data_IF_320414695536
#
_entry.id   IF_320414695536
#
_cell.length_a   1.000
_cell.length_b   1.000
_cell.length_c   1.000
_cell.angle_alpha   90.00
_cell.angle_beta   90.00
_cell.angle_gamma   90.00
#
_symmetry.space_group_name_H-M   'P 1'
#
loop_
_entity.id
_entity.type
_entity.pdbx_description
1 polymer ?
#
# COMPACT_ATOMS: atom_id res chain seq x y z
N UNK A 1 10.95 5.25 44.29
CA UNK A 1 10.33 5.61 43.16
C UNK A 1 10.99 6.10 42.34
N UNK A 2 10.88 5.04 41.03
CA UNK A 2 11.72 5.41 40.20
C UNK A 2 11.10 6.64 39.04
N UNK A 3 11.91 7.55 39.31
CA UNK A 3 11.35 8.97 37.99
C UNK A 3 11.73 8.14 36.63
N UNK A 4 10.16 8.05 36.55
CA UNK A 4 9.69 7.51 34.89
C UNK A 4 10.80 9.34 33.80
N UNK A 5 11.43 9.12 33.36
CA UNK A 5 11.91 10.02 32.18
C UNK A 5 11.25 10.26 31.89
N UNK A 6 10.24 11.22 31.32
CA UNK A 6 9.42 11.59 30.09
C UNK A 6 9.81 11.80 29.21
N UNK A 7 10.20 10.93 28.28
CA UNK A 7 10.81 10.69 27.15
C UNK A 7 9.65 11.68 25.41
N UNK A 8 10.22 12.84 26.02
CA UNK A 8 9.52 13.61 25.16
C UNK A 8 9.60 13.37 24.09
N UNK A 9 8.76 12.54 22.87
CA UNK A 9 8.93 12.32 21.69
C UNK A 9 8.33 13.50 20.84
N UNK A 10 8.96 14.00 20.24
CA UNK A 10 8.61 15.24 19.24
C UNK A 10 7.38 15.12 18.67
N UNK A 11 7.14 13.62 18.06
CA UNK A 11 5.57 13.23 17.39
C UNK A 11 4.75 13.36 18.07
N UNK A 12 3.68 13.80 17.94
CA UNK A 12 2.25 13.87 18.49
C UNK A 12 1.05 13.77 17.78
N UNK A 13 1.02 13.46 16.70
CA UNK A 13 0.38 13.23 15.68
C UNK A 13 0.75 12.28 14.63
N UNK A 14 0.47 11.30 14.52
CA UNK A 14 0.71 10.55 13.03
C UNK A 14 -0.61 9.97 12.09
N UNK A 15 -0.30 10.58 11.19
CA UNK A 15 -0.89 10.18 10.20
C UNK A 15 -0.88 9.61 8.95
N UNK A 16 -2.08 8.10 8.44
CA UNK A 16 -1.15 7.18 7.87
C UNK A 16 -2.36 7.39 6.60
N UNK A 17 -1.96 7.53 5.67
CA UNK A 17 -3.20 7.18 4.13
C UNK A 17 -2.26 5.78 3.03
N UNK A 18 -3.10 5.21 3.22
CA UNK A 18 -2.81 4.23 2.63
C UNK A 18 -3.54 3.94 1.05
N UNK A 19 -2.85 4.18 -0.05
CA UNK A 19 -3.24 4.04 -1.83
C UNK A 19 -3.22 2.92 -1.77
N UNK A 20 -3.44 2.36 -3.16
CA UNK A 20 -3.67 1.27 -3.80
C UNK A 20 -2.60 0.85 -5.11
N UNK A 21 -2.83 -0.37 -4.36
CA UNK A 21 -2.26 -1.29 -5.94
C UNK A 21 -1.24 -1.01 -6.56
N UNK A 22 0.05 -0.34 -5.94
CA UNK A 22 1.03 0.18 -7.03
C UNK A 22 2.64 -0.23 -6.69
N UNK A 23 3.48 -0.44 -7.40
CA UNK A 23 4.68 -0.93 -6.92
C UNK A 23 5.64 -0.07 -6.86
N UNK A 24 6.55 0.05 -6.19
CA UNK A 24 7.65 1.23 -6.05
C UNK A 24 8.31 1.73 -7.09
N UNK A 25 8.53 0.88 -7.81
CA UNK A 25 9.22 1.25 -9.12
C UNK A 25 8.11 1.87 -10.11
N UNK A 26 6.62 1.32 -10.20
CA UNK A 26 6.04 1.99 -11.25
C UNK A 26 5.47 2.95 -10.38
N UNK A 27 5.78 3.96 -9.36
CA UNK A 27 5.57 5.29 -8.51
C UNK A 27 6.94 6.05 -9.15
N UNK A 28 7.57 5.31 -8.12
CA UNK A 28 8.88 5.80 -7.89
C UNK A 28 10.25 5.64 -8.14
N UNK A 29 10.39 4.53 -9.12
CA UNK A 29 11.23 4.05 -9.71
C UNK A 29 12.14 4.94 -10.60
N UNK A 30 11.62 5.60 -11.36
CA UNK A 30 12.34 6.64 -11.95
C UNK A 30 13.09 8.12 -11.77
N UNK A 31 12.33 8.15 -9.76
CA UNK A 31 12.82 9.75 -9.34
C UNK A 31 14.40 9.18 -8.83
N UNK A 32 14.83 8.23 -9.16
CA UNK A 32 16.03 8.11 -9.08
C UNK A 32 16.68 9.02 -9.77
N UNK A 33 16.65 9.65 -11.08
CA UNK A 33 16.98 10.50 -11.63
C UNK A 33 17.36 12.12 -10.90
N UNK A 34 15.83 11.92 -9.95
CA UNK A 34 16.09 13.31 -9.03
C UNK A 34 16.86 13.20 -7.59
N UNK A 35 16.31 11.72 -6.88
CA UNK A 35 17.43 11.76 -6.01
C UNK A 35 18.40 9.79 -6.55
N UNK A 36 19.33 10.45 -6.73
CA UNK A 36 20.44 8.99 -6.62
C UNK A 36 20.23 8.23 -5.69
N UNK A 37 20.49 8.47 -4.22
CA UNK A 37 20.05 7.44 -3.61
C UNK A 37 19.11 6.58 -3.18
N UNK A 38 17.61 6.77 -4.33
CA UNK A 38 16.91 6.11 -4.25
C UNK A 38 17.11 4.98 -4.76
N UNK A 39 16.83 3.80 -4.14
CA UNK A 39 17.48 2.60 -5.14
C UNK A 39 15.83 2.34 -5.62
N UNK A 40 15.57 3.13 -7.05
CA UNK A 40 15.08 3.25 -8.48
C UNK A 40 15.87 2.39 -9.28
N UNK A 41 15.02 2.02 -10.43
CA UNK A 41 15.09 1.65 -11.96
C UNK A 41 16.42 2.71 -12.50
N UNK A 42 16.97 1.82 -13.50
CA UNK A 42 18.44 2.62 -14.55
C UNK A 42 17.93 2.33 -15.85
N UNK A 43 16.92 1.97 -16.37
CA UNK A 43 16.29 1.22 -17.53
C UNK A 43 16.74 0.59 -18.37
N UNK A 44 17.28 -0.84 -17.37
CA UNK A 44 18.51 -1.63 -18.03
C UNK A 44 17.57 -3.08 -16.75
N UNK A 45 16.82 -2.79 -16.38
CA UNK A 45 15.28 -3.66 -15.57
C UNK A 45 15.02 -4.22 -16.96
N UNK A 46 14.42 -5.44 -16.76
CA UNK A 46 13.87 -6.28 -17.48
C UNK A 46 12.91 -7.89 -17.07
N UNK A 47 12.06 -8.26 -17.84
CA UNK A 47 11.50 -9.67 -18.00
C UNK A 47 11.26 -10.02 -19.10
N UNK A 48 11.46 -11.34 -19.18
CA UNK A 48 11.27 -12.40 -20.23
C UNK A 48 9.73 -12.20 -20.51
N UNK A 49 9.19 -12.58 -21.30
CA UNK A 49 7.63 -12.69 -22.00
C UNK A 49 7.49 -14.02 -21.15
N UNK A 50 8.59 -15.77 -21.45
CA UNK A 50 8.56 -16.46 -20.96
C UNK A 50 9.43 -16.72 -19.93
N UNK A 51 9.35 -16.96 -18.65
CA UNK A 51 11.04 -17.27 -17.68
C UNK A 51 10.90 -18.65 -18.37
N UNK A 52 10.27 -19.83 -18.62
CA UNK A 52 11.01 -21.29 -18.65
C UNK A 52 11.95 -21.24 -20.45
N UNK A 53 11.62 -20.36 -21.61
CA UNK A 53 12.39 -20.19 -22.75
C UNK A 53 13.26 -19.21 -22.46
N UNK A 54 14.43 -19.73 -22.87
CA UNK A 54 15.81 -18.74 -22.54
C UNK A 54 16.10 -18.01 -23.52
N UNK A 55 14.84 -18.05 -24.46
CA UNK A 55 15.23 -17.23 -26.55
C UNK A 55 13.61 -16.27 -25.67
N UNK A 56 13.33 -16.56 -25.28
CA UNK A 56 12.02 -15.72 -25.19
C UNK A 56 12.07 -14.14 -24.97
N UNK A 57 11.81 -13.18 -26.29
CA UNK A 57 11.75 -12.02 -25.77
C UNK A 57 11.45 -11.00 -24.56
N UNK A 58 12.10 -9.95 -24.27
CA UNK A 58 12.23 -9.39 -23.52
C UNK A 58 11.77 -7.92 -23.28
N UNK A 59 10.69 -7.67 -22.68
CA UNK A 59 10.06 -6.23 -22.33
C UNK A 59 10.98 -5.45 -21.35
N UNK A 60 11.48 -4.62 -21.49
CA UNK A 60 12.65 -3.43 -20.76
C UNK A 60 11.60 -2.95 -19.89
N UNK A 61 12.04 -2.78 -18.34
CA UNK A 61 11.12 -1.29 -17.93
C UNK A 61 11.18 0.17 -18.70
N UNK A 62 9.86 0.53 -18.57
CA UNK A 62 9.76 1.55 -19.95
C UNK A 62 9.27 3.25 -18.58
N UNK A 63 8.92 4.11 -19.03
CA UNK A 63 8.78 5.36 -18.20
C UNK A 63 7.30 5.80 -19.14
N UNK A 64 6.80 5.50 -19.26
CA UNK A 64 5.66 5.53 -20.44
C UNK A 64 3.94 5.32 -19.79
N UNK A 65 4.15 5.25 -18.49
CA UNK A 65 2.87 4.87 -17.27
C UNK A 65 1.88 5.70 -17.56
N UNK A 66 0.75 5.36 -17.56
CA UNK A 66 -0.25 6.66 -17.75
C UNK A 66 -1.39 6.20 -16.56
N UNK A 67 -2.32 6.59 -17.54
CA UNK A 67 -3.84 5.58 -17.07
C UNK A 67 -4.14 4.09 -17.11
N UNK A 68 -4.30 3.47 -16.80
CA UNK A 68 -4.22 2.40 -16.53
C UNK A 68 -5.70 0.96 -16.89
N UNK A 69 -5.36 0.57 -18.17
CA UNK A 69 -6.45 -0.54 -18.11
C UNK A 69 -6.22 -1.72 -19.06
N UNK A 70 -6.51 -2.89 -18.64
CA UNK A 70 -7.09 -3.36 -17.27
C UNK A 70 -6.08 -3.54 -16.03
N UNK A 71 -6.70 -3.61 -14.77
CA UNK A 71 -6.33 -3.78 -13.70
C UNK A 71 -5.15 -4.98 -13.06
N UNK A 72 -4.09 -5.06 -13.28
CA UNK A 72 -3.37 -6.09 -13.60
C UNK A 72 -3.38 -7.24 -12.48
N UNK A 73 -3.37 -8.27 -12.87
CA UNK A 73 -3.09 -9.74 -12.14
C UNK A 73 -2.79 -9.36 -10.65
N UNK A 74 -3.10 -9.25 -9.47
CA UNK A 74 -2.92 -9.61 -7.98
C UNK A 74 -3.28 -9.88 -6.58
N UNK A 75 -3.77 -11.45 -7.49
CA UNK A 75 -3.98 -12.24 -6.74
C UNK A 75 -2.49 -12.85 -6.17
N UNK A 76 -3.05 -13.85 -5.15
CA UNK A 76 -2.03 -14.11 -4.51
C UNK A 76 -1.39 -15.41 -5.22
N UNK A 77 -1.82 -15.88 -6.63
CA UNK A 77 -1.42 -16.73 -7.42
C UNK A 77 -0.61 -16.07 -8.74
N UNK A 78 -1.08 -15.24 -8.87
CA UNK A 78 -0.46 -14.27 -9.72
C UNK A 78 1.28 -13.28 -9.03
N UNK A 79 0.65 -12.91 -8.07
CA UNK A 79 1.92 -12.33 -7.01
C UNK A 79 3.06 -13.59 -7.09
N UNK A 80 2.58 -14.77 -6.65
CA UNK A 80 3.72 -15.36 -7.19
C UNK A 80 4.70 -15.82 -8.25
N UNK A 81 3.75 -15.73 -9.04
CA UNK A 81 4.28 -15.95 -10.64
C UNK A 81 5.42 -14.88 -10.60
N UNK A 82 4.70 -13.74 -10.42
CA UNK A 82 6.02 -12.05 -10.87
C UNK A 82 6.71 -12.54 -9.55
N UNK A 83 6.87 -13.20 -8.54
CA UNK A 83 8.04 -13.22 -7.66
C UNK A 83 9.04 -13.96 -7.97
N UNK A 84 8.57 -15.16 -8.19
CA UNK A 84 9.22 -16.35 -8.51
C UNK A 84 9.72 -16.96 -9.73
N UNK A 85 8.69 -16.03 -10.49
CA UNK A 85 9.25 -16.79 -12.18
C UNK A 85 8.32 -18.08 -12.57
N UNK A 86 7.49 -18.53 -11.77
CA UNK A 86 6.78 -19.98 -12.03
C UNK A 86 5.46 -19.69 -11.54
N UNK A 87 4.67 -20.48 -12.24
CA UNK A 87 3.36 -20.35 -12.03
C UNK A 87 2.69 -20.89 -10.83
N UNK A 88 1.44 -20.56 -9.82
CA UNK A 88 1.56 -21.26 -8.53
C UNK A 88 1.31 -22.49 -8.82
N UNK A 89 1.71 -23.91 -7.46
CA UNK A 89 1.31 -24.62 -7.48
C UNK A 89 1.52 -25.20 -6.26
N UNK A 90 0.76 -26.34 -6.06
CA UNK A 90 1.31 -26.95 -4.49
C UNK A 90 2.83 -27.47 -4.21
N UNK A 91 3.18 -27.56 -5.46
CA UNK A 91 4.77 -28.34 -6.16
C UNK A 91 5.83 -27.20 -6.04
N UNK A 92 5.43 -26.25 -6.63
CA UNK A 92 6.29 -25.06 -7.26
C UNK A 92 6.00 -24.30 -5.64
N UNK A 93 5.28 -23.80 -4.61
CA UNK A 93 5.38 -23.65 -3.79
C UNK A 93 5.93 -24.05 -2.39
N UNK A 94 6.29 -26.01 -2.61
CA UNK A 94 7.04 -26.67 -1.88
C UNK A 94 8.32 -26.36 -1.90
N UNK A 95 8.78 -25.90 -3.27
CA UNK A 95 10.57 -26.04 -3.60
C UNK A 95 11.42 -24.44 -2.69
N UNK A 96 10.52 -23.65 -1.85
CA UNK A 96 10.73 -22.40 -1.84
C UNK A 96 12.11 -21.45 -2.48
N UNK A 97 11.18 -21.32 -3.70
CA UNK A 97 12.12 -20.76 -4.51
C UNK A 97 12.69 -19.28 -3.63
N UNK A 98 13.72 -19.22 -4.73
CA UNK A 98 13.83 -17.34 -4.27
C UNK A 98 13.32 -16.95 -5.33
N UNK A 99 12.96 -15.42 -5.16
CA UNK A 99 11.65 -14.36 -5.81
C UNK A 99 13.10 -13.77 -6.83
N UNK A 100 12.75 -14.25 -7.95
CA UNK A 100 14.04 -13.32 -9.17
C UNK A 100 13.36 -12.25 -9.70
N UNK A 101 11.71 -11.83 -9.23
CA UNK A 101 11.12 -10.83 -9.59
C UNK A 101 11.42 -10.67 -11.49
N UNK A 102 11.27 -12.04 -12.35
CA UNK A 102 11.01 -11.69 -13.78
C UNK A 102 10.08 -12.56 -14.20
N UNK A 103 8.87 -12.84 -13.26
CA UNK A 103 7.47 -13.29 -13.83
C UNK A 103 6.78 -11.68 -14.21
N UNK A 104 6.84 -10.96 -14.18
CA UNK A 104 5.57 -9.62 -14.37
C UNK A 104 5.40 -9.69 -15.84
N UNK A 105 6.54 -9.63 -16.35
CA UNK A 105 5.37 -9.89 -17.99
C UNK A 105 5.19 -11.28 -18.84
N UNK A 106 5.49 -12.38 -17.97
CA UNK A 106 4.57 -13.66 -18.23
C UNK A 106 3.28 -13.48 -17.82
N UNK A 107 2.74 -13.14 -16.39
CA UNK A 107 2.14 -13.14 -16.17
C UNK A 107 0.79 -11.99 -16.50
N UNK A 108 1.34 -10.95 -16.64
CA UNK A 108 0.35 -9.98 -17.28
C UNK A 108 0.26 -10.31 -19.03
N UNK A 109 1.48 -10.79 -19.99
CA UNK A 109 0.92 -11.51 -20.74
C UNK A 109 -0.06 -13.11 -21.14
N UNK A 110 0.12 -13.54 -19.99
CA UNK A 110 -0.75 -14.37 -20.16
C UNK A 110 -2.12 -14.42 -19.66
N UNK A 111 -2.63 -12.87 -18.63
CA UNK A 111 -3.75 -12.59 -18.45
C UNK A 111 -4.32 -11.93 -19.44
N UNK A 112 -3.58 -10.94 -20.24
CA UNK A 112 -3.96 -10.51 -21.65
C UNK A 112 -3.43 -10.15 -22.53
N UNK A 113 -3.23 -10.22 -23.73
CA UNK A 113 -2.49 -9.83 -24.74
C UNK A 113 -1.85 -8.76 -24.97
N UNK A 114 -0.22 -8.37 -24.69
CA UNK A 114 0.09 -6.65 -24.40
C UNK A 114 0.06 -6.56 -23.42
N UNK A 115 -0.58 -6.81 -22.42
CA UNK A 115 -0.48 -6.39 -21.13
C UNK A 115 0.91 -6.20 -20.07
N UNK A 116 1.97 -7.07 -20.63
CA UNK A 116 3.37 -6.88 -20.11
C UNK A 116 3.70 -5.82 -20.29
N UNK A 117 3.98 -4.89 -21.48
CA UNK A 117 4.10 -3.71 -21.72
C UNK A 117 3.15 -2.48 -20.79
N UNK A 118 2.40 -2.96 -20.32
CA UNK A 118 1.73 -2.07 -19.20
C UNK A 118 2.28 -2.35 -18.16
N UNK A 119 2.53 -3.55 -17.65
CA UNK A 119 3.05 -3.91 -16.01
C UNK A 119 4.82 -3.22 -16.08
N UNK A 120 5.03 -3.30 -17.26
CA UNK A 120 6.93 -3.46 -17.42
C UNK A 120 6.61 -1.45 -17.47
N UNK A 121 5.99 -0.77 -17.34
CA UNK A 121 6.43 0.77 -17.38
C UNK A 121 5.80 1.70 -16.13
N UNK A 122 7.01 1.96 -15.24
CA UNK A 122 6.83 3.25 -14.20
C UNK A 122 6.27 5.14 -14.65
N UNK A 123 5.69 5.68 -13.66
CA UNK A 123 5.98 7.23 -14.13
C UNK A 123 7.32 7.68 -13.83
N UNK A 124 7.27 9.04 -14.75
CA UNK A 124 8.00 10.08 -14.77
C UNK A 124 7.82 10.47 -13.62
N UNK A 125 8.67 11.51 -12.94
CA UNK A 125 8.47 12.71 -11.99
C UNK A 125 7.34 13.68 -12.51
N UNK A 126 8.03 13.61 -13.34
CA UNK A 126 6.81 15.15 -14.35
C UNK A 126 5.44 14.65 -14.76
N UNK A 127 5.20 13.51 -14.77
CA UNK A 127 3.68 12.91 -14.62
C UNK A 127 2.88 12.71 -12.91
N UNK A 128 3.75 12.84 -11.91
CA UNK A 128 3.20 12.81 -10.17
C UNK A 128 3.80 13.68 -9.90
N UNK A 129 3.63 14.92 -10.20
CA UNK A 129 4.16 16.08 -9.55
C UNK A 129 4.11 16.50 -7.91
N UNK A 130 3.35 15.64 -7.30
CA UNK A 130 3.10 15.86 -6.19
C UNK A 130 3.64 14.88 -5.16
N UNK A 131 4.33 13.81 -5.83
CA UNK A 131 4.81 12.88 -5.73
C UNK A 131 6.27 13.48 -5.45
N UNK A 132 6.41 13.91 -6.94
CA UNK A 132 7.67 14.62 -7.14
C UNK A 132 8.51 15.71 -6.41
N UNK A 133 7.11 16.18 -5.31
CA UNK A 133 7.63 17.84 -4.52
C UNK A 133 7.45 16.79 -3.34
N UNK A 134 7.26 15.73 -2.46
CA UNK A 134 7.10 15.12 -1.61
C UNK A 134 8.36 14.36 -1.51
N UNK A 135 9.07 13.82 -2.88
CA UNK A 135 10.22 13.30 -2.49
C UNK A 135 11.58 14.01 -2.63
N UNK A 136 11.49 15.27 -2.99
CA UNK A 136 12.43 16.52 -3.05
C UNK A 136 12.55 16.65 -1.52
N UNK A 137 11.62 16.80 -1.03
CA UNK A 137 11.40 17.33 0.54
C UNK A 137 11.57 16.86 1.52
N UNK A 138 11.23 15.73 1.71
CA UNK A 138 10.96 14.04 2.27
C UNK A 138 11.78 13.04 2.27
N UNK A 139 11.67 12.23 3.47
CA UNK A 139 12.33 10.76 3.40
C UNK A 139 11.63 9.98 2.70
N UNK A 140 12.52 8.89 1.80
CA UNK A 140 11.67 7.91 1.01
C UNK A 140 12.21 6.70 1.61
N UNK A 141 11.12 5.74 2.05
CA UNK A 141 11.40 4.06 2.59
C UNK A 141 11.68 3.03 1.10
N UNK A 142 12.48 3.51 0.71
CA UNK A 142 12.72 2.02 -0.65
C UNK A 142 13.32 1.21 -0.38
N UNK A 143 12.97 0.67 0.77
CA UNK A 143 13.20 -0.87 1.64
C UNK A 143 11.91 -0.93 2.09
N UNK A 144 10.89 -0.36 1.53
CA UNK A 144 9.48 -1.15 2.10
C UNK A 144 7.96 -1.84 1.76
N UNK A 145 7.49 -3.02 2.08
CA UNK A 145 7.05 -4.42 1.73
C UNK A 145 6.06 -4.23 2.07
N UNK A 146 4.78 -5.09 1.14
CA UNK A 146 3.82 -5.38 1.90
C UNK A 146 3.94 -6.68 2.62
N UNK A 147 3.34 -6.77 3.21
CA UNK A 147 3.45 -7.36 4.62
C UNK A 147 3.05 -8.97 4.20
N UNK A 148 2.50 -9.40 3.45
CA UNK A 148 2.12 -10.71 3.12
C UNK A 148 1.79 -10.43 1.08
N UNK A 149 1.79 -11.39 0.86
CA UNK A 149 2.31 -11.85 -1.00
C UNK A 149 0.47 -11.71 -1.13
N UNK A 150 -0.19 -10.95 -0.80
CA UNK A 150 -1.97 -11.02 -1.29
C UNK A 150 -2.39 -9.92 -1.27
N UNK A 151 -3.77 -10.24 -1.83
CA UNK A 151 -4.49 -8.88 -2.36
C UNK A 151 -4.43 -7.86 -1.50
N UNK A 152 -5.43 -6.78 -1.43
CA UNK A 152 -5.32 -5.23 -0.92
C UNK A 152 -6.09 -5.53 1.06
N UNK A 153 -7.03 -6.21 1.14
CA UNK A 153 -7.41 -6.64 2.07
C UNK A 153 -6.63 -7.57 3.87
N UNK A 154 -5.81 -8.23 2.99
CA UNK A 154 -5.00 -9.07 3.87
C UNK A 154 -3.32 -7.83 4.55
N UNK A 155 -3.38 -7.36 3.49
CA UNK A 155 -1.96 -5.87 3.61
C UNK A 155 -2.74 -4.77 4.34
N UNK A 156 -4.08 -4.67 4.11
CA UNK A 156 -5.08 -3.26 4.94
C UNK A 156 -4.85 -3.60 6.94
N UNK A 157 -5.18 -5.38 6.62
CA UNK A 157 -5.65 -5.80 7.88
C UNK A 157 -3.88 -4.95 8.64
N UNK A 158 -2.79 -5.44 7.97
CA UNK A 158 -1.55 -5.96 8.64
C UNK A 158 -1.30 -4.08 9.10
N UNK A 159 -1.43 -3.07 8.73
CA UNK A 159 -1.19 -1.47 8.52
C UNK A 159 -1.82 -1.11 10.23
N UNK A 160 -2.88 -2.22 10.16
CA UNK A 160 -3.74 -1.46 11.82
C UNK A 160 -3.64 -2.64 13.02
N UNK A 161 -3.10 -3.98 12.83
CA UNK A 161 -3.21 -5.12 13.83
C UNK A 161 -1.57 -5.63 13.76
N UNK A 162 -0.91 -5.46 12.42
CA UNK A 162 0.33 -6.52 12.26
C UNK A 162 0.16 -7.94 12.10
N UNK A 163 -1.41 -8.10 11.71
CA UNK A 163 -1.89 -9.19 11.26
C UNK A 163 -2.78 -9.49 9.97
N UNK A 164 -2.92 -10.43 9.24
CA UNK A 164 -4.28 -10.69 8.21
C UNK A 164 -5.06 -11.55 9.40
N UNK A 165 -5.04 -12.13 10.10
CA UNK A 165 -5.71 -12.91 10.76
C UNK A 165 -6.07 -13.98 9.96
N UNK A 166 -4.93 -14.50 9.34
CA UNK A 166 -4.60 -15.49 8.25
C UNK A 166 -5.48 -15.11 7.55
N UNK A 167 -6.05 -14.33 6.67
CA UNK A 167 -6.36 -13.79 5.44
C UNK A 167 -5.73 -13.93 4.47
N UNK A 168 -5.69 -14.64 3.45
CA UNK A 168 -4.99 -14.30 2.01
C UNK A 168 -5.73 -13.34 0.89
N UNK A 169 -7.27 -13.51 1.07
CA UNK A 169 -7.84 -12.69 -0.36
C UNK A 169 -8.96 -11.79 0.04
N UNK A 170 -9.70 -11.15 -0.66
CA UNK A 170 -10.52 -10.26 -0.28
C UNK A 170 -12.18 -11.05 0.07
N UNK A 171 -12.16 -11.88 1.27
CA UNK A 171 -13.29 -12.97 1.22
C UNK A 171 -14.31 -12.23 2.10
N UNK A 172 -15.30 -12.05 1.51
CA UNK A 172 -16.74 -11.32 1.94
C UNK A 172 -17.28 -11.39 2.72
N UNK A 173 -17.57 -12.73 3.34
CA UNK A 173 -18.33 -13.07 4.29
C UNK A 173 -17.29 -12.90 5.30
N UNK A 174 -16.11 -12.58 5.63
CA UNK A 174 -15.23 -12.57 6.98
C UNK A 174 -15.17 -10.74 7.23
N UNK A 175 -15.22 -10.70 5.90
CA UNK A 175 -15.49 -8.49 6.18
C UNK A 175 -16.48 -8.25 6.65
N UNK A 176 -17.64 -9.10 5.93
CA UNK A 176 -18.93 -9.09 6.67
C UNK A 176 -18.95 -9.15 8.26
N UNK A 177 -18.41 -10.64 8.84
CA UNK A 177 -18.34 -10.93 10.10
C UNK A 177 -17.10 -10.24 11.22
N UNK A 178 -16.89 -9.26 10.42
CA UNK A 178 -15.32 -8.53 11.03
C UNK A 178 -14.39 -9.72 11.59
N UNK A 179 -13.33 -9.08 11.59
CA UNK A 179 -12.02 -9.57 12.04
C UNK A 179 -11.38 -9.06 13.41
N UNK A 180 -11.16 -10.18 13.99
CA UNK A 180 -11.04 -10.29 15.93
C UNK A 180 -10.12 -9.57 16.55
N UNK A 181 -8.80 -9.80 15.56
CA UNK A 181 -7.50 -9.27 16.00
C UNK A 181 -7.44 -8.46 17.21
N UNK A 182 -6.52 -7.72 17.62
CA UNK A 182 -6.38 -6.67 18.20
C UNK A 182 -5.67 -5.82 17.82
N UNK A 183 -5.96 -4.70 17.13
CA UNK A 183 -5.87 -3.47 16.45
C UNK A 183 -4.86 -1.90 17.41
N UNK A 184 -4.19 -1.87 16.70
CA UNK A 184 -3.51 -0.46 17.01
C UNK A 184 -4.32 0.62 17.97
N UNK A 185 -5.93 0.68 16.91
CA UNK A 185 -6.22 1.55 17.71
C UNK A 185 -7.10 1.29 19.52
N UNK A 186 -7.22 0.15 19.52
CA UNK A 186 -7.27 -0.37 20.93
C UNK A 186 -6.13 -0.66 21.93
N UNK A 187 -4.88 -0.79 21.65
CA UNK A 187 -3.18 -0.09 22.23
C UNK A 187 -3.17 0.79 22.35
N UNK A 188 -3.85 2.28 21.61
CA UNK A 188 -4.15 3.48 21.52
C UNK A 188 -4.59 4.03 23.02
N UNK A 189 -6.15 3.41 22.78
CA UNK A 189 -7.45 3.39 23.64
C UNK A 189 -7.01 3.18 24.97
N UNK A 190 -6.44 1.77 25.22
CA UNK A 190 -5.79 1.38 26.46
C UNK A 190 -4.53 2.22 27.02
N UNK A 191 -3.63 2.65 26.10
CA UNK A 191 -2.72 3.36 26.66
C UNK A 191 -3.05 4.94 27.13
N UNK A 192 -4.31 5.59 26.84
CA UNK A 192 -5.14 6.34 27.22
C UNK A 192 -4.64 7.86 25.98
N UNK A 193 -4.02 7.39 24.36
CA UNK A 193 -4.24 8.10 23.73
C UNK A 193 -5.58 7.74 22.64
N UNK A 194 -5.87 8.89 22.14
CA UNK A 194 -6.80 8.97 21.01
C UNK A 194 -6.51 8.78 19.47
N UNK A 195 -7.91 8.07 18.85
CA UNK A 195 -7.64 8.20 17.00
C UNK A 195 -8.59 8.88 16.74
N UNK A 196 -8.50 8.82 15.17
CA UNK A 196 -9.25 9.42 14.30
C UNK A 196 -9.40 8.96 13.00
N UNK A 197 -10.35 8.78 12.27
CA UNK A 197 -10.79 7.92 10.76
C UNK A 197 -11.54 9.02 10.46
N UNK A 198 -10.93 9.43 9.30
CA UNK A 198 -11.40 10.38 7.97
C UNK A 198 -11.53 9.83 6.92
N UNK A 199 -12.74 10.03 6.39
CA UNK A 199 -13.25 9.09 5.42
C UNK A 199 -14.15 9.46 4.69
N UNK A 200 -14.23 9.71 3.15
CA UNK A 200 -14.45 9.75 2.14
C UNK A 200 -15.64 8.77 1.78
N UNK A 201 -15.78 7.53 2.15
CA UNK A 201 -16.70 6.40 1.52
C UNK A 201 -16.28 5.54 2.84
N UNK A 202 -17.50 4.28 3.12
CA UNK A 202 -17.62 3.61 4.77
C UNK A 202 -16.14 2.95 4.84
N UNK A 203 -15.72 3.03 5.67
CA UNK A 203 -13.85 3.31 5.95
C UNK A 203 -13.60 1.64 6.16
N UNK A 204 -12.54 1.13 5.64
CA UNK A 204 -12.23 0.13 5.75
C UNK A 204 -11.68 -0.80 7.17
N UNK A 205 -11.33 0.43 8.02
CA UNK A 205 -11.26 0.07 9.51
C UNK A 205 -12.73 -0.68 10.04
N UNK A 206 -13.56 -0.61 9.58
CA UNK A 206 -14.56 -1.01 9.95
C UNK A 206 -14.70 -2.55 9.55
N UNK A 207 -13.46 -3.30 9.00
CA UNK A 207 -13.68 -4.64 8.46
C UNK A 207 -12.89 -5.83 10.30
N UNK A 208 -12.14 -4.36 11.00
CA UNK A 208 -12.13 -4.57 12.18
C UNK A 208 -13.33 -4.92 13.08
N UNK A 209 -13.74 -5.62 13.55
CA UNK A 209 -15.50 -6.17 14.42
C UNK A 209 -15.11 -4.98 15.55
N UNK A 210 -13.82 -5.08 16.23
CA UNK A 210 -13.85 -4.16 17.64
C UNK A 210 -14.04 -2.53 17.26
N UNK A 211 -13.97 -2.21 16.00
CA UNK A 211 -14.40 -0.94 15.65
C UNK A 211 -15.50 -0.65 15.67
N UNK A 212 -16.74 -1.49 15.21
CA UNK A 212 -17.95 -1.42 15.39
C UNK A 212 -18.75 -1.28 16.92
N UNK A 213 -17.84 -1.36 18.12
CA UNK A 213 -18.35 -1.24 19.26
C UNK A 213 -18.56 0.34 19.78
N UNK A 214 -19.84 1.03 19.87
CA UNK A 214 -20.30 2.32 20.11
C UNK A 214 -19.56 3.02 21.23
N UNK A 215 -18.57 2.79 21.52
CA UNK A 215 -17.62 3.83 22.50
C UNK A 215 -16.69 4.31 21.37
N UNK A 216 -16.36 3.60 20.25
CA UNK A 216 -15.85 4.73 19.04
C UNK A 216 -16.29 5.33 18.09
N UNK A 217 -17.62 5.34 18.16
CA UNK A 217 -18.64 6.28 16.97
C UNK A 217 -18.10 7.61 16.98
N UNK A 218 -17.43 8.35 18.01
CA UNK A 218 -17.02 9.86 18.01
C UNK A 218 -15.92 9.91 17.00
N UNK A 219 -14.98 8.77 17.08
CA UNK A 219 -13.76 8.84 16.45
C UNK A 219 -13.41 8.22 14.67
N UNK A 220 -15.06 8.50 14.37
CA UNK A 220 -14.96 8.27 12.92
C UNK A 220 -15.96 9.99 12.24
N UNK A 221 -15.16 10.03 11.05
CA UNK A 221 -15.31 12.04 10.79
C UNK A 221 -15.43 11.62 9.34
N UNK A 222 -16.30 12.54 8.92
CA UNK A 222 -16.31 12.89 7.09
C UNK A 222 -14.97 13.81 6.86
N UNK A 223 -14.33 12.80 6.01
CA UNK A 223 -12.92 13.71 5.62
C UNK A 223 -13.49 15.42 5.11
N UNK A 224 -14.51 16.05 4.39
CA UNK A 224 -14.21 17.00 3.39
C UNK A 224 -14.85 18.30 4.61
N UNK A 225 -15.09 17.63 5.48
CA UNK A 225 -15.99 18.56 6.53
C UNK A 225 -14.87 18.45 7.59
N UNK A 226 -14.90 17.40 8.50
CA UNK A 226 -14.16 17.75 9.95
C UNK A 226 -13.22 16.88 9.91
N UNK A 227 -11.93 16.79 8.75
CA UNK A 227 -10.92 16.57 8.75
C UNK A 227 -9.83 18.18 8.54
N UNK A 228 -10.19 18.99 7.82
CA UNK A 228 -9.87 19.89 7.39
C UNK A 228 -9.96 20.93 8.60
N UNK A 229 -11.68 21.18 8.71
CA UNK A 229 -11.51 21.99 10.40
C UNK A 229 -10.66 21.44 11.61
N UNK A 230 -10.26 20.02 11.77
CA UNK A 230 -9.68 19.71 12.82
C UNK A 230 -8.42 20.20 12.58
N UNK A 231 -7.66 19.92 11.62
CA UNK A 231 -6.31 20.67 10.83
C UNK A 231 -5.75 21.89 11.04
N UNK A 232 -6.57 22.84 10.79
CA UNK A 232 -7.25 23.89 11.03
C UNK A 232 -7.42 24.74 12.58
N UNK A 233 -7.93 23.94 13.53
CA UNK A 233 -7.82 24.14 14.83
C UNK A 233 -7.07 23.50 15.51
N UNK A 234 -5.98 22.59 15.18
CA UNK A 234 -4.98 22.17 15.52
C UNK A 234 -5.82 20.75 17.09
N UNK A 235 -6.67 19.89 16.27
CA UNK A 235 -7.28 19.13 17.09
C UNK A 235 -7.57 17.69 16.57
N UNK A 236 -6.22 17.56 15.66
CA UNK A 236 -6.27 16.07 15.13
C UNK A 236 -5.98 15.32 16.27
N UNK A 237 -6.01 13.64 16.27
CA UNK A 237 -5.84 13.18 17.52
C UNK A 237 -4.32 12.40 17.20
N UNK A 238 -3.66 11.50 18.56
CA UNK A 238 -2.36 11.08 18.22
C UNK A 238 -2.57 10.16 17.05
N UNK A 239 -3.61 9.33 16.67
CA UNK A 239 -3.14 8.58 15.55
C UNK A 239 -4.24 8.98 14.06
N UNK A 240 -3.92 9.29 13.55
CA UNK A 240 -5.05 9.78 12.45
C UNK A 240 -4.86 8.66 11.11
N UNK A 241 -5.83 8.08 10.41
CA UNK A 241 -6.29 7.12 9.69
C UNK A 241 -6.99 7.85 8.64
N UNK A 242 -6.45 8.33 7.18
CA UNK A 242 -7.23 9.15 6.49
C UNK A 242 -7.52 7.97 5.17
N UNK A 243 -9.00 8.05 4.95
CA UNK A 243 -9.37 7.09 4.17
C UNK A 243 -10.46 7.40 2.40
N UNK A 244 -9.69 7.13 1.51
CA UNK A 244 -9.75 7.50 0.07
C UNK A 244 -11.74 7.19 -0.59
N UNK A 245 -11.79 7.57 -1.43
CA UNK A 245 -13.11 7.17 -2.62
C UNK A 245 -12.20 5.65 -3.07
N UNK A 246 -12.98 4.70 -2.70
CA UNK A 246 -12.58 3.03 -3.19
C UNK A 246 -13.17 2.60 -4.51
N UNK A 247 -14.48 3.62 -4.88
CA UNK A 247 -15.57 3.78 -5.93
C UNK A 247 -15.39 4.69 -7.06
N UNK A 248 -14.79 4.03 -8.15
CA UNK A 248 -14.89 4.99 -9.61
C UNK A 248 -16.33 5.19 -10.00
N UNK A 249 -16.87 6.23 -9.40
CA UNK A 249 -18.05 6.84 -10.13
C UNK A 249 -17.84 8.09 -11.00
N UNK A 250 -18.77 7.81 -12.01
CA UNK A 250 -18.86 9.12 -13.19
C UNK A 250 -18.45 10.40 -12.71
N UNK A 251 -19.50 10.43 -11.27
CA UNK A 251 -19.29 12.14 -10.54
C UNK A 251 -18.49 12.55 -9.35
N UNK A 252 -17.75 11.14 -8.95
CA UNK A 252 -17.23 10.88 -8.04
C UNK A 252 -16.02 10.06 -8.13
N UNK A 253 -14.87 10.45 -8.89
CA UNK A 253 -14.14 9.38 -9.02
C UNK A 253 -12.97 9.04 -8.15
N UNK A 254 -12.56 7.51 -8.51
CA UNK A 254 -11.90 6.95 -7.14
C UNK A 254 -10.36 7.69 -7.03
N UNK A 255 -9.78 7.81 -6.19
CA UNK A 255 -8.81 8.92 -6.03
C UNK A 255 -7.39 8.19 -4.12
N UNK A 256 -7.46 6.76 -4.95
CA UNK A 256 -6.71 5.67 -4.03
C UNK A 256 -5.86 5.01 -4.67
N UNK A 257 -5.14 5.66 -6.02
CA UNK A 257 -4.51 5.40 -6.87
C UNK A 257 -5.06 3.70 -7.52
N UNK A 258 -5.83 2.78 -7.54
CA UNK A 258 -5.89 1.83 -7.59
C UNK A 258 -6.21 1.79 -9.60
N UNK A 259 -5.66 0.60 -10.07
CA UNK A 259 -6.27 0.49 -11.52
C UNK A 259 -7.49 0.09 -11.36
N UNK A 260 -8.58 0.66 -12.03
CA UNK A 260 -8.43 1.61 -13.38
C UNK A 260 -9.00 3.01 -12.97
N UNK A 261 -8.43 3.45 -11.80
CA UNK A 261 -8.54 4.75 -11.12
C UNK A 261 -7.57 5.92 -11.62
N UNK A 262 -7.61 6.89 -12.36
CA UNK A 262 -7.08 7.89 -12.82
C UNK A 262 -6.10 8.30 -11.36
N UNK A 263 -4.69 7.91 -11.20
CA UNK A 263 -3.65 8.52 -10.63
C UNK A 263 -3.59 10.15 -10.38
N UNK A 264 -4.15 10.78 -11.46
CA UNK A 264 -4.26 12.22 -11.58
C UNK A 264 -4.91 12.61 -9.78
N UNK A 265 -6.44 11.50 -9.55
CA UNK A 265 -6.91 12.02 -8.89
C UNK A 265 -6.37 11.56 -7.54
N UNK A 266 -5.37 10.47 -7.88
CA UNK A 266 -4.76 10.50 -6.31
C UNK A 266 -3.98 11.22 -5.91
N UNK A 267 -3.22 11.55 -6.50
CA UNK A 267 -2.19 13.09 -6.65
C UNK A 267 -3.06 14.22 -5.84
N UNK A 268 -3.77 14.11 -6.62
CA UNK A 268 -4.60 15.81 -6.17
C UNK A 268 -5.32 15.76 -4.39
N UNK A 269 -5.73 14.61 -4.09
CA UNK A 269 -6.35 13.95 -3.01
C UNK A 269 -4.91 13.65 -2.10
N UNK A 270 -3.50 13.46 -2.18
CA UNK A 270 -2.39 13.02 -1.65
C UNK A 270 -2.04 14.76 -1.07
N UNK A 271 -2.39 15.75 -2.19
CA UNK A 271 -2.02 17.64 -1.97
C UNK A 271 -3.04 17.91 -1.14
N UNK A 272 -4.65 17.51 -1.48
CA UNK A 272 -5.29 18.05 -0.93
C UNK A 272 -5.23 17.53 1.00
N UNK A 273 -4.80 16.42 1.76
CA UNK A 273 -4.30 16.30 2.86
C UNK A 273 -2.97 16.86 2.83
N UNK A 274 -2.32 16.77 2.25
CA UNK A 274 -0.34 17.60 2.47
C UNK A 274 -0.77 18.75 2.66
N UNK A 275 -1.83 19.91 2.00
CA UNK A 275 -2.01 21.09 2.60
C UNK A 275 -2.82 21.24 3.49
N UNK A 276 -3.59 20.40 4.04
CA UNK A 276 -4.82 20.31 5.37
C UNK A 276 -3.88 20.21 6.27
N UNK A 277 -2.70 19.49 6.37
CA UNK A 277 -1.70 18.85 7.48
C UNK A 277 -0.66 20.15 7.40
N UNK A 278 -0.01 20.51 6.68
CA UNK A 278 1.09 21.69 7.00
C UNK A 278 0.25 23.02 6.77
N UNK A 279 -1.14 23.39 6.73
CA UNK A 279 -2.00 24.43 7.25
C UNK A 279 -1.78 24.56 8.57
N UNK A 280 -1.96 23.54 9.71
CA UNK A 280 -1.96 22.89 10.81
C UNK A 280 -1.10 23.66 11.99
N UNK A 281 -1.47 24.46 12.89
CA UNK A 281 -0.76 24.63 14.22
C UNK A 281 -0.29 23.35 14.88
N UNK A 282 -0.47 22.23 14.10
CA UNK A 282 0.15 20.85 14.70
C UNK A 282 1.14 20.22 13.63
N UNK A 283 1.55 21.03 12.91
CA UNK A 283 2.42 20.61 11.45
C UNK A 283 3.62 20.34 12.36
N UNK A 284 4.71 21.08 12.92
CA UNK A 284 5.83 20.85 13.55
C UNK A 284 6.11 19.46 14.93
N UNK A 285 4.74 19.04 15.08
CA UNK A 285 4.87 17.78 15.85
C UNK A 285 3.98 16.18 15.01
N UNK A 286 3.89 16.30 13.58
CA UNK A 286 3.57 15.81 13.03
C UNK A 286 4.27 14.57 11.95
N UNK A 287 4.44 13.42 12.03
CA UNK A 287 4.57 12.39 10.82
C UNK A 287 3.11 11.82 10.12
N UNK A 288 3.76 12.21 8.69
CA UNK A 288 2.74 11.98 7.69
C UNK A 288 3.16 10.94 7.02
N UNK A 289 2.73 9.82 6.67
CA UNK A 289 3.01 8.61 6.14
C UNK A 289 2.09 8.07 4.75
N UNK A 290 2.68 8.13 3.91
CA UNK A 290 1.92 7.27 2.64
C UNK A 290 2.41 5.89 2.20
N UNK A 291 1.74 5.00 2.17
CA UNK A 291 2.36 3.84 2.06
C UNK A 291 1.57 3.38 0.99
N UNK A 292 1.65 1.86 0.36
CA UNK A 292 0.82 1.26 -0.75
C UNK A 292 0.55 0.06 0.09
N UNK A 293 -0.77 -0.64 -0.38
CA UNK A 293 -1.18 -2.02 0.31
C UNK A 293 -0.79 -2.88 -0.33
N UNK A 294 -0.15 -3.46 -1.75
CA UNK A 294 -0.07 -4.19 -2.21
C UNK A 294 0.57 -3.49 -3.84
N UNK A 295 1.20 -4.47 -4.58
CA UNK A 295 2.08 -3.87 -5.69
C UNK A 295 1.01 -3.85 -7.22
N UNK A 296 0.19 -4.48 -7.17
CA UNK A 296 -0.79 -4.30 -8.12
C UNK A 296 -0.45 -4.98 -9.19
N UNK A 297 -0.05 -5.80 -9.45
CA UNK A 297 1.02 -6.72 -10.33
C UNK A 297 1.58 -5.70 -11.70
N UNK A 298 2.26 -4.65 -11.06
CA UNK A 298 2.86 -3.60 -11.48
C UNK A 298 4.41 -4.37 -11.06
N UNK A 299 5.45 -4.16 -11.89
CA UNK A 299 7.17 -4.57 -12.00
C UNK A 299 7.42 -3.55 -10.71
N UNK A 300 8.36 -4.59 -10.67
CA UNK A 300 9.45 -4.20 -9.52
C UNK A 300 10.31 -4.78 -9.41
N UNK A 301 11.88 -4.29 -9.27
CA UNK A 301 13.22 -4.81 -9.50
C UNK A 301 13.79 -5.26 -8.39
N UNK A 302 13.32 -5.09 -7.21
CA UNK A 302 13.81 -5.19 -5.90
C UNK A 302 12.99 -6.69 -5.55
N UNK A 303 14.04 -7.86 -4.99
CA UNK A 303 13.97 -9.29 -4.33
C UNK A 303 12.95 -8.43 -3.30
N UNK A 304 11.68 -9.77 -3.08
CA UNK A 304 11.20 -9.78 -1.82
C UNK A 304 11.77 -10.87 -0.35
N UNK A 305 11.88 -10.12 0.62
CA UNK A 305 12.73 -11.02 1.17
C UNK A 305 11.24 -11.92 1.99
N UNK A 306 12.40 -13.32 1.84
CA UNK A 306 11.64 -14.81 1.66
C UNK A 306 12.10 -15.28 2.87
N UNK A 307 13.40 -14.63 4.05
CA UNK A 307 14.29 -15.50 4.59
C UNK A 307 14.06 -14.49 5.84
N UNK A 308 13.55 -14.84 7.02
CA UNK A 308 13.47 -14.38 8.30
C UNK A 308 12.08 -13.84 8.60
N UNK A 309 11.36 -13.62 7.73
CA UNK A 309 9.68 -12.93 7.17
C UNK A 309 9.20 -13.79 9.24
N UNK A 310 8.67 -12.71 9.89
CA UNK A 310 8.53 -13.70 11.12
C UNK A 310 7.01 -14.02 10.79
N UNK A 311 6.36 -15.08 11.58
CA UNK A 311 5.05 -15.21 11.28
C UNK A 311 3.91 -14.37 12.30
N UNK A 312 3.74 -13.33 13.02
CA UNK A 312 3.27 -12.69 13.91
C UNK A 312 1.87 -13.27 14.99
N UNK A 313 1.55 -14.36 14.18
CA UNK A 313 -0.01 -14.91 14.86
C UNK A 313 0.52 -16.59 15.19
N UNK A 314 1.52 -16.72 14.25
CA UNK A 314 1.23 -18.90 13.94
C UNK A 314 -0.45 -18.93 13.18
N UNK A 315 -0.57 -17.93 12.80
CA UNK A 315 -2.29 -18.16 11.52
C UNK A 315 -1.43 -18.59 10.20
N UNK A 316 -0.54 -20.21 9.85
CA UNK A 316 -0.92 -20.45 8.56
C UNK A 316 -2.27 -21.23 8.15
N UNK A 317 -2.75 -20.13 7.17
CA UNK A 317 -4.30 -21.35 6.45
C UNK A 317 -3.54 -22.23 5.74
N UNK A 318 -4.22 -23.28 5.72
CA UNK A 318 -3.94 -24.85 5.61
C UNK A 318 -3.48 -24.51 3.59
N UNK A 319 -2.92 -24.55 3.03
CA UNK A 319 -2.92 -24.13 1.26
C UNK A 319 -2.89 -22.65 1.52
N UNK A 320 -2.84 -21.50 2.13
CA UNK A 320 -2.03 -20.24 1.79
C UNK A 320 -0.18 -20.65 1.74
N UNK A 321 0.04 -19.56 0.58
CA UNK A 321 1.21 -19.81 0.06
C UNK A 321 2.21 -19.50 1.05
N UNK A 322 3.01 -20.81 1.77
CA UNK A 322 4.02 -20.12 2.49
C UNK A 322 5.09 -19.60 1.82
N UNK A 323 5.37 -18.69 1.71
CA UNK A 323 6.85 -17.77 1.09
C UNK A 323 7.54 -17.74 2.40
#
# INVERSE_FOLDING_TARGET
MASQTSNSHPIKTIVVLVQENRSFDHMLGWFKTLNPEINGVTGTESNPLSTSDPTANRIFFGDKSLYVVPDPGHSIQDIYEQLFGVPWSQDSASKKLQPTMQGFAQNAEGNQNGMSDTVMNGFKPDVVPVYKELVAEFGVCDRWFAAVPASTQPNRLFVHSATSHGATSNDRKHLIEGYPQKTIFESLDEAGFNFGIYYQYPPATLFYRNLRKLKYIKNFHQFDLNFKRHCKEGKLPNYVVVEQRYFDLKLLPGNDDHPSHDVYEGQKFVKEVYEALRSSPQWNEMLFIIIYDEHGGFFDHVPTPVTGVPSPDGLNRSGALQL
#
